data_IF_800171506571
#
_entry.id   IF_800171506571
#
_cell.length_a   1.000
_cell.length_b   1.000
_cell.length_c   1.000
_cell.angle_alpha   90.00
_cell.angle_beta   90.00
_cell.angle_gamma   90.00
#
_symmetry.space_group_name_H-M   'P 1'
#
loop_
_entity.id
_entity.type
_entity.pdbx_description
1 polymer ?
#
# COMPACT_ATOMS: atom_id res chain seq x y z
N UNK A 1 20.12 5.89 5.49
CA UNK A 1 19.42 6.69 6.28
C UNK A 1 18.14 6.63 6.54
N UNK A 2 17.97 6.59 7.67
CA UNK A 2 15.91 5.60 8.09
C UNK A 2 15.33 6.32 7.68
N UNK A 3 14.16 5.73 7.55
CA UNK A 3 13.03 6.39 6.81
C UNK A 3 12.40 6.83 8.35
N UNK A 4 11.33 7.96 8.33
CA UNK A 4 10.71 8.56 9.34
C UNK A 4 9.85 7.59 10.21
N UNK A 5 9.50 6.97 8.61
CA UNK A 5 8.26 5.56 9.20
C UNK A 5 9.11 4.72 10.32
N UNK A 6 10.13 4.24 9.70
CA UNK A 6 10.73 3.13 10.92
C UNK A 6 10.24 3.62 12.49
N UNK A 7 10.55 4.91 12.81
CA UNK A 7 10.62 5.29 14.31
C UNK A 7 8.89 5.08 14.85
N UNK A 8 7.93 4.99 13.34
CA UNK A 8 6.27 5.16 13.70
C UNK A 8 5.63 3.57 13.55
N UNK A 9 6.11 3.16 12.87
CA UNK A 9 5.23 2.03 12.28
C UNK A 9 6.86 0.95 12.21
N UNK A 10 6.06 -0.50 11.97
CA UNK A 10 6.80 -1.49 12.00
C UNK A 10 7.16 -1.98 10.82
N UNK A 11 6.04 -1.88 9.85
CA UNK A 11 5.42 -1.82 8.41
C UNK A 11 5.05 -1.32 7.65
N UNK A 12 5.42 -0.97 6.27
CA UNK A 12 4.47 -0.24 5.49
C UNK A 12 3.59 -1.39 4.19
N UNK A 13 2.70 -1.53 3.92
CA UNK A 13 1.92 -1.96 3.53
C UNK A 13 1.72 -1.07 1.87
N UNK A 14 2.58 -1.55 0.57
CA UNK A 14 2.65 -0.32 -0.70
C UNK A 14 1.62 -1.00 -1.49
N UNK A 15 0.64 0.09 -2.04
CA UNK A 15 -0.16 -0.73 -2.91
C UNK A 15 -0.07 -0.10 -4.20
N UNK A 16 0.24 -0.63 -5.37
CA UNK A 16 -0.07 -0.44 -6.59
C UNK A 16 -1.01 -0.52 -7.21
N UNK A 17 -2.31 0.52 -7.71
CA UNK A 17 -3.43 0.20 -8.02
C UNK A 17 -3.79 -0.14 -9.37
N UNK A 18 -4.44 -0.46 -10.04
CA UNK A 18 -5.20 -0.93 -11.12
C UNK A 18 -6.53 -0.87 -11.54
N UNK A 19 -6.85 -0.67 -12.44
CA UNK A 19 -8.33 -0.54 -12.66
C UNK A 19 -8.95 -2.19 -12.12
N UNK A 20 -8.03 -3.38 -12.48
CA UNK A 20 -8.78 -4.58 -12.47
C UNK A 20 -8.21 -5.46 -11.37
N UNK A 21 -7.22 -4.78 -10.80
CA UNK A 21 -6.31 -5.45 -9.61
C UNK A 21 -5.45 -4.50 -9.44
N UNK A 22 -5.16 -4.63 -7.62
CA UNK A 22 -4.15 -4.43 -6.75
C UNK A 22 -2.95 -4.98 -6.76
N UNK A 23 -1.70 -4.50 -6.51
CA UNK A 23 -0.65 -5.22 -5.89
C UNK A 23 -0.22 -4.89 -4.66
N UNK A 24 0.32 -5.56 -3.74
CA UNK A 24 0.29 -4.95 -2.55
C UNK A 24 1.63 -5.45 -1.99
N UNK A 25 2.49 -4.94 -1.16
CA UNK A 25 3.89 -5.49 -0.63
C UNK A 25 4.17 -4.98 0.76
N UNK A 26 4.18 -6.18 1.62
CA UNK A 26 4.83 -5.41 2.61
C UNK A 26 5.87 -5.39 3.04
N UNK A 27 6.82 -4.19 3.23
CA UNK A 27 8.26 -3.76 3.58
C UNK A 27 8.06 -3.64 5.27
N UNK A 28 9.32 -3.95 5.50
CA UNK A 28 9.90 -3.99 7.06
C UNK A 28 10.49 -2.24 7.00
N UNK A 29 9.33 -1.71 7.52
CA UNK A 29 10.24 -0.19 7.40
C UNK A 29 11.29 -0.16 7.79
N UNK A 30 11.87 -0.62 8.77
CA UNK A 30 13.39 -0.54 9.19
C UNK A 30 14.54 -1.01 8.31
N UNK A 31 14.16 -2.22 7.42
CA UNK A 31 14.91 -2.66 6.71
C UNK A 31 15.11 -2.07 4.82
N UNK A 32 13.87 -1.83 4.55
CA UNK A 32 13.44 -1.74 3.13
C UNK A 32 12.84 -2.89 2.70
N UNK A 33 13.28 -3.93 3.25
CA UNK A 33 12.91 -5.29 2.75
C UNK A 33 11.62 -5.79 2.36
N UNK A 34 11.19 -6.47 1.32
CA UNK A 34 10.06 -6.74 1.31
C UNK A 34 9.84 -8.59 1.79
N UNK A 35 8.68 -8.48 3.12
CA UNK A 35 8.58 -9.71 3.41
C UNK A 35 7.67 -10.13 2.61
N UNK A 36 6.90 -9.60 1.48
CA UNK A 36 5.77 -10.53 0.96
C UNK A 36 4.77 -9.57 -0.33
N UNK A 37 4.17 -10.34 -1.23
CA UNK A 37 3.51 -9.55 -1.67
C UNK A 37 2.15 -10.48 -2.33
N UNK A 38 1.05 -9.64 -2.54
CA UNK A 38 0.06 -10.44 -2.77
C UNK A 38 -0.62 -9.45 -4.30
N UNK A 39 -1.58 -9.80 -5.34
CA UNK A 39 -2.04 -9.30 -6.10
C UNK A 39 -3.86 -9.84 -6.07
N UNK A 40 -4.33 -8.94 -6.12
CA UNK A 40 -6.21 -8.80 -5.63
C UNK A 40 -7.11 -8.41 -6.63
N UNK A 41 -8.31 -8.95 -6.89
CA UNK A 41 -9.01 -8.02 -7.44
C UNK A 41 -9.51 -6.50 -6.89
N UNK A 42 -9.71 -5.73 -7.78
CA UNK A 42 -9.88 -4.43 -7.16
C UNK A 42 -12.02 -4.35 -7.19
N UNK A 43 -11.50 -5.38 -6.11
CA UNK A 43 -13.12 -5.39 -5.52
C UNK A 43 -13.34 -5.59 -4.04
N UNK A 44 -14.48 -5.63 -3.42
CA UNK A 44 -14.83 -5.73 -1.85
C UNK A 44 -14.04 -6.89 -0.82
N UNK A 45 -13.82 -8.30 -2.23
CA UNK A 45 -13.18 -9.25 -1.91
C UNK A 45 -11.75 -9.10 -1.91
N UNK A 46 -11.17 -8.17 -2.98
CA UNK A 46 -10.23 -8.13 -2.47
C UNK A 46 -9.69 -7.44 -1.84
N UNK A 47 -10.57 -6.24 -1.47
CA UNK A 47 -10.04 -5.50 -0.36
C UNK A 47 -10.30 -6.56 1.02
N UNK A 48 -10.62 -7.30 1.22
CA UNK A 48 -10.94 -7.75 2.08
C UNK A 48 -9.65 -8.80 2.49
N UNK A 49 -9.11 -9.92 1.17
CA UNK A 49 -7.80 -9.78 0.95
C UNK A 49 -6.55 -9.50 1.55
N UNK A 50 -6.41 -8.49 1.18
CA UNK A 50 -5.76 -7.66 1.66
C UNK A 50 -5.50 -7.00 3.05
N UNK A 51 -6.63 -7.01 3.63
CA UNK A 51 -6.40 -7.16 4.88
C UNK A 51 -6.51 -8.31 5.79
N UNK A 52 -6.45 -9.19 5.26
CA UNK A 52 -5.73 -10.67 5.85
C UNK A 52 -4.80 -10.55 5.80
N UNK A 53 -4.19 -10.54 4.50
CA UNK A 53 -3.20 -10.51 4.33
C UNK A 53 -2.16 -9.42 5.04
N UNK A 54 -2.64 -8.37 5.14
CA UNK A 54 -1.44 -7.58 6.19
C UNK A 54 -1.85 -7.79 7.63
N UNK A 55 -2.89 -8.45 8.02
CA UNK A 55 -2.85 -9.08 9.50
C UNK A 55 -1.74 -10.41 9.30
N UNK A 56 -1.78 -10.78 8.61
CA UNK A 56 -0.89 -12.18 8.74
C UNK A 56 0.73 -11.50 8.79
N UNK A 57 0.78 -11.07 7.56
CA UNK A 57 2.51 -10.49 6.91
C UNK A 57 3.29 -8.99 8.04
N UNK A 58 2.12 -8.15 8.32
CA UNK A 58 2.40 -7.27 8.54
C UNK A 58 1.23 -7.05 10.26
N UNK A 59 1.69 -7.40 11.28
CA UNK A 59 0.70 -7.72 12.11
C UNK A 59 0.68 -6.55 13.77
N UNK A 60 1.82 -6.29 13.19
CA UNK A 60 2.21 -4.62 14.58
C UNK A 60 1.63 -3.21 13.70
N UNK A 61 2.39 -2.10 13.92
CA UNK A 61 1.81 -1.00 13.17
C UNK A 61 2.13 -1.08 11.68
N UNK A 62 1.66 -0.84 11.23
CA UNK A 62 1.47 -0.61 9.98
C UNK A 62 0.83 1.05 8.97
N UNK A 63 1.49 1.17 7.98
CA UNK A 63 0.68 2.28 7.12
C UNK A 63 0.60 1.80 5.83
N UNK A 64 -0.48 2.23 5.49
CA UNK A 64 -1.08 1.55 3.69
C UNK A 64 -0.58 2.97 2.98
N UNK A 65 0.44 2.72 1.87
CA UNK A 65 0.83 3.60 1.44
C UNK A 65 0.46 3.15 -0.32
N UNK A 66 -1.03 3.87 -0.85
CA UNK A 66 -1.33 4.01 -1.47
C UNK A 66 -1.27 4.86 -2.76
N UNK A 67 -1.43 4.39 -4.28
CA UNK A 67 -1.14 5.25 -5.27
C UNK A 67 -2.45 5.60 -5.65
N UNK A 68 -2.69 6.66 -6.25
CA UNK A 68 -4.03 6.66 -6.96
C UNK A 68 -5.69 6.49 -5.53
N UNK A 69 -5.46 7.40 -4.37
CA UNK A 69 -6.45 7.45 -4.02
C UNK A 69 -7.65 7.84 -4.09
N UNK A 70 -7.74 8.69 -5.27
CA UNK A 70 -8.95 9.14 -5.64
C UNK A 70 -9.03 8.80 -7.15
N UNK A 71 -8.58 7.59 -7.30
CA UNK A 71 -8.73 6.71 -8.83
C UNK A 71 -9.35 5.21 -8.59
N UNK A 72 -8.40 4.75 -8.97
CA UNK A 72 -8.15 3.34 -8.64
C UNK A 72 -8.23 3.06 -7.73
N UNK A 73 -7.31 3.64 -6.56
CA UNK A 73 -7.29 3.47 -4.96
C UNK A 73 -8.31 3.71 -4.09
N UNK A 74 -9.24 4.26 -4.46
CA UNK A 74 -10.21 4.79 -3.62
C UNK A 74 -11.66 4.02 -3.23
N UNK A 75 -11.53 3.00 -3.75
CA UNK A 75 -12.51 2.21 -2.94
C UNK A 75 -12.09 1.27 -1.71
N UNK A 76 -10.41 0.48 -2.18
CA UNK A 76 -9.65 0.09 -1.39
C UNK A 76 -9.48 1.42 -0.01
N UNK A 77 -8.98 2.73 -0.46
CA UNK A 77 -9.02 3.59 0.72
C UNK A 77 -9.58 3.56 1.81
N UNK A 78 -11.02 3.56 1.32
CA UNK A 78 -12.58 4.13 1.83
C UNK A 78 -12.37 2.86 2.99
N UNK A 79 -12.26 1.34 2.44
CA UNK A 79 -12.66 0.35 2.79
C UNK A 79 -11.38 0.83 3.92
N UNK A 80 -10.49 0.55 3.71
CA UNK A 80 -8.90 0.86 4.87
C UNK A 80 -9.41 1.47 5.69
N UNK A 81 -10.32 2.98 6.00
CA UNK A 81 -10.26 3.97 6.61
C UNK A 81 -11.27 3.42 7.45
N UNK A 82 -12.35 2.65 7.19
CA UNK A 82 -13.36 2.07 7.83
C UNK A 82 -13.04 1.50 8.56
N UNK A 83 -12.29 0.63 8.17
CA UNK A 83 -11.18 -0.59 9.36
C UNK A 83 -10.72 0.25 10.27
N UNK A 84 -10.28 1.50 10.47
CA UNK A 84 -9.51 1.81 11.47
C UNK A 84 -8.12 1.90 10.64
N UNK A 85 -7.73 1.66 9.49
CA UNK A 85 -6.30 1.26 9.18
C UNK A 85 -5.92 3.13 8.76
N UNK A 86 -4.62 3.08 9.05
CA UNK A 86 -3.86 4.47 8.83
C UNK A 86 -3.40 4.65 7.59
N UNK A 87 -3.96 5.22 6.05
CA UNK A 87 -3.27 5.08 5.06
C UNK A 87 -2.47 6.55 4.67
N UNK A 88 -1.87 6.76 4.16
CA UNK A 88 -1.18 7.78 3.54
C UNK A 88 -0.96 7.24 1.49
N UNK A 89 -1.80 8.71 1.39
CA UNK A 89 -1.34 8.87 -0.73
C UNK A 89 0.04 9.08 -0.56
N UNK A 90 0.36 8.28 -1.69
CA UNK A 90 1.56 8.14 -2.61
C UNK A 90 1.64 8.77 -3.92
N UNK A 91 2.38 10.07 -3.82
CA UNK A 91 1.94 10.17 -5.68
C UNK A 91 2.62 9.57 -6.53
N UNK A 92 2.23 9.00 -7.75
CA UNK A 92 3.26 8.15 -8.78
C UNK A 92 4.15 9.52 -9.13
N UNK A 93 5.22 9.08 -8.79
CA UNK A 93 6.31 9.93 -9.66
C UNK A 93 6.04 10.45 -10.51
N UNK A 94 6.08 11.44 -11.18
CA UNK A 94 6.28 12.00 -12.55
C UNK A 94 7.42 10.92 -13.41
N UNK A 95 7.06 10.28 -14.64
CA UNK A 95 7.53 9.87 -15.82
C UNK A 95 8.90 11.09 -16.30
N UNK A 96 10.05 10.66 -15.86
CA UNK A 96 11.26 11.57 -16.15
C UNK A 96 10.59 11.88 -17.58
N UNK A 97 10.47 12.76 -18.33
CA UNK A 97 10.50 13.71 -19.16
C UNK A 97 11.23 12.98 -20.36
N UNK A 98 10.43 12.59 -21.06
CA UNK A 98 10.96 11.60 -21.87
C UNK A 98 11.79 12.58 -22.51
N UNK A 99 12.79 12.37 -22.46
CA UNK A 99 13.49 13.45 -23.01
C UNK A 99 13.91 12.94 -23.50
N UNK A 100 13.61 12.87 -23.54
CA UNK A 100 13.54 12.18 -24.32
C UNK A 100 13.61 12.59 -24.74
N UNK A 101 13.68 11.91 -24.39
CA UNK A 101 14.07 11.35 -24.76
C UNK A 101 14.04 11.99 -24.51
#
# INVERSE_FOLDING_TARGET
>A
MGSMLAGVVDFVVGVDTHRDTHTAAVVDARTGGVIDQITVPTDAFGYRRLRSFADQQAPERRVWAIEGTGSYGAGLTTSLLEHGEWVVEIDRPARPARRDG
#
